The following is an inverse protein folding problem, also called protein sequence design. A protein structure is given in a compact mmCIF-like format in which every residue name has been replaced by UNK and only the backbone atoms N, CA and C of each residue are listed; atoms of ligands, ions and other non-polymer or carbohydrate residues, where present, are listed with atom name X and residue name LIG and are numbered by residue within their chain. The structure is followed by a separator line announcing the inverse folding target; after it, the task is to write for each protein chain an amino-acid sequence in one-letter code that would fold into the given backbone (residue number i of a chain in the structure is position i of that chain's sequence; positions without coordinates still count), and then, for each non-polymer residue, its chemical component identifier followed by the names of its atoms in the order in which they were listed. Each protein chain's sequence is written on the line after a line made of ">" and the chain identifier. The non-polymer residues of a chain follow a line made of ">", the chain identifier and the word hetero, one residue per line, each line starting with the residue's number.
data_IF_628118695714
#
_entry.id   IF_628118695714
#
_cell.length_a   1.000
_cell.length_b   1.000
_cell.length_c   1.000
_cell.angle_alpha   90.00
_cell.angle_beta   90.00
_cell.angle_gamma   90.00
#
_symmetry.space_group_name_H-M   'P 1'
#
loop_
_entity.id
_entity.type
_entity.pdbx_description
1 polymer ?
#
# COMPACT_ATOMS: atom_id res chain seq x y z
N UNK A 1 -19.48 -10.69 -20.48
CA UNK A 1 -18.20 -9.73 -19.94
C UNK A 1 -17.80 -9.11 -18.72
N UNK A 2 -16.88 -10.37 -18.05
CA UNK A 2 -16.10 -9.58 -16.72
C UNK A 2 -16.24 -8.37 -16.79
N UNK A 3 -16.89 -7.37 -15.44
CA UNK A 3 -16.53 -6.82 -15.30
C UNK A 3 -15.44 -6.15 -14.55
N UNK A 4 -14.28 -5.57 -15.24
CA UNK A 4 -13.02 -5.39 -14.15
C UNK A 4 -13.05 -4.76 -13.30
N UNK A 5 -12.95 -5.26 -12.52
CA UNK A 5 -12.63 -4.10 -11.05
C UNK A 5 -11.62 -3.30 -10.92
N UNK A 6 -12.22 -2.14 -11.41
CA UNK A 6 -11.17 -1.08 -11.38
C UNK A 6 -10.97 -0.69 -10.02
N UNK A 7 -9.66 -0.45 -8.74
CA UNK A 7 -9.91 0.62 -7.76
C UNK A 7 -10.20 2.07 -8.21
N UNK A 8 -11.05 1.98 -7.44
CA UNK A 8 -10.89 3.84 -7.49
C UNK A 8 -10.48 4.64 -6.14
N UNK A 9 -10.71 3.82 -5.02
CA UNK A 9 -10.32 4.30 -4.12
C UNK A 9 -9.43 3.61 -3.12
N UNK A 10 -8.42 3.75 -2.03
CA UNK A 10 -7.94 2.95 -1.20
C UNK A 10 -8.45 3.00 0.27
N UNK A 11 -8.91 2.48 1.03
CA UNK A 11 -9.19 2.61 2.28
C UNK A 11 -8.17 1.95 2.97
N UNK A 12 -7.82 2.39 4.09
CA UNK A 12 -7.17 1.74 4.99
C UNK A 12 -7.35 2.05 7.09
N UNK A 13 -6.95 0.61 7.24
CA UNK A 13 -7.40 0.73 8.61
C UNK A 13 -6.03 0.59 9.71
N UNK A 14 -6.06 1.51 10.57
CA UNK A 14 -4.59 1.22 11.58
C UNK A 14 -5.19 0.89 12.89
N UNK A 15 -4.81 -0.49 12.87
CA UNK A 15 -4.78 -1.08 13.89
C UNK A 15 -4.71 -0.85 15.42
N UNK A 16 -3.64 0.46 15.75
CA UNK A 16 -3.66 1.15 17.12
C UNK A 16 -4.12 2.00 16.96
N UNK A 17 -4.57 2.76 16.04
CA UNK A 17 -5.42 4.43 16.28
C UNK A 17 -7.04 3.94 15.99
N UNK A 18 -7.34 2.51 15.75
CA UNK A 18 -9.03 1.99 15.50
C UNK A 18 -8.86 2.66 14.25
N UNK A 19 -8.38 4.14 13.42
CA UNK A 19 -8.79 4.93 12.62
C UNK A 19 -8.97 4.45 11.09
N UNK A 20 -10.19 4.62 9.96
CA UNK A 20 -10.15 4.67 8.97
C UNK A 20 -9.66 5.84 8.19
N UNK A 21 -8.98 5.54 6.75
CA UNK A 21 -8.23 7.11 6.35
C UNK A 21 -8.76 6.33 4.82
N UNK A 22 -9.80 7.17 4.41
CA UNK A 22 -9.75 7.02 2.52
C UNK A 22 -8.88 7.76 1.87
N UNK A 23 -8.05 7.25 0.56
CA UNK A 23 -7.94 7.89 -0.18
C UNK A 23 -8.54 8.00 -1.24
N UNK A 24 -8.83 8.74 -2.25
CA UNK A 24 -9.63 8.92 -3.89
C UNK A 24 -8.18 8.91 -4.34
N UNK A 25 -7.88 7.68 -5.77
CA UNK A 25 -7.14 8.02 -6.79
C UNK A 25 -7.23 8.91 -7.64
N UNK A 26 -6.15 9.24 -8.05
CA UNK A 26 -5.80 10.30 -8.95
C UNK A 26 -6.48 10.60 -10.29
N UNK A 27 -6.23 9.03 -10.60
CA UNK A 27 -5.49 8.77 -12.32
C UNK A 27 -6.86 8.07 -12.64
N UNK A 28 -8.06 8.39 -11.64
CA UNK A 28 -9.61 8.01 -12.41
C UNK A 28 -10.21 8.92 -12.64
N UNK A 29 -10.93 8.53 -13.77
CA UNK A 29 -11.65 9.41 -14.54
C UNK A 29 -13.04 9.54 -13.50
N UNK A 30 -13.18 10.73 -13.37
CA UNK A 30 -14.24 11.60 -12.59
C UNK A 30 -15.54 10.84 -12.30
N UNK A 31 -16.04 10.71 -14.03
CA UNK A 31 -17.14 9.48 -14.11
C UNK A 31 -17.50 8.66 -13.13
N UNK A 32 -16.43 8.21 -13.02
CA UNK A 32 -16.10 6.42 -12.33
C UNK A 32 -16.56 6.59 -11.06
N UNK A 33 -15.99 7.80 -10.07
CA UNK A 33 -16.45 8.26 -9.07
C UNK A 33 -17.85 8.08 -8.77
N UNK A 34 -18.35 7.12 -7.41
CA UNK A 34 -19.72 7.69 -6.72
C UNK A 34 -19.64 8.95 -6.42
N UNK A 35 -21.37 9.22 -6.29
CA UNK A 35 -21.19 11.11 -5.73
C UNK A 35 -20.59 11.86 -5.06
N UNK A 36 -20.35 11.39 -3.26
CA UNK A 36 -19.46 12.26 -3.22
C UNK A 36 -18.23 12.16 -3.09
N UNK A 37 -17.53 11.06 -3.37
CA UNK A 37 -15.95 11.13 -3.78
C UNK A 37 -15.99 11.88 -5.17
N UNK A 38 -16.81 11.64 -6.66
CA UNK A 38 -16.80 12.44 -7.44
C UNK A 38 -16.53 13.97 -7.16
N UNK A 39 -17.52 14.69 -6.35
CA UNK A 39 -17.69 15.91 -5.67
C UNK A 39 -16.11 16.52 -4.87
N UNK A 40 -15.77 15.54 -3.78
CA UNK A 40 -14.59 15.66 -3.52
C UNK A 40 -13.44 15.83 -4.50
N UNK A 41 -12.87 14.98 -5.87
CA UNK A 41 -12.47 14.92 -6.22
C UNK A 41 -12.60 16.34 -7.08
N UNK A 42 -13.46 16.66 -7.47
CA UNK A 42 -13.70 17.95 -8.24
C UNK A 42 -13.19 19.25 -7.66
N UNK A 43 -13.19 18.91 -6.14
CA UNK A 43 -12.91 20.01 -5.29
C UNK A 43 -11.29 19.97 -5.06
N UNK A 44 -10.32 18.53 -5.71
CA UNK A 44 -9.14 18.29 -5.72
C UNK A 44 -8.57 18.08 -4.22
N UNK A 45 -10.12 17.26 -3.39
CA UNK A 45 -9.86 16.62 -2.26
C UNK A 45 -9.57 14.86 -2.30
N UNK A 46 -8.28 15.03 -2.24
CA UNK A 46 -8.41 13.09 -2.44
C UNK A 46 -8.21 12.41 -1.45
N UNK A 47 -8.06 12.92 -0.26
CA UNK A 47 -8.15 12.52 1.13
C UNK A 47 -9.39 13.80 2.03
N UNK A 48 -10.46 12.80 2.22
CA UNK A 48 -11.64 13.56 3.00
C UNK A 48 -12.00 13.81 4.32
N UNK A 49 -10.89 13.26 4.89
CA UNK A 49 -10.47 12.68 6.33
C UNK A 49 -10.73 11.96 7.04
N UNK A 50 -10.43 11.63 8.15
CA UNK A 50 -10.84 10.36 9.37
C UNK A 50 -12.44 10.20 9.24
N UNK A 51 -13.08 11.34 9.81
CA UNK A 51 -14.38 11.96 10.30
C UNK A 51 -15.42 11.40 9.09
N UNK A 52 -14.85 11.70 7.62
CA UNK A 52 -15.64 11.26 6.79
C UNK A 52 -15.41 9.71 6.23
N UNK A 53 -14.20 9.20 6.37
CA UNK A 53 -13.97 7.84 6.37
C UNK A 53 -14.46 7.19 7.06
N UNK A 54 -14.53 7.48 8.59
CA UNK A 54 -15.30 6.69 9.47
C UNK A 54 -16.86 6.44 9.15
N UNK A 55 -17.37 7.68 8.72
CA UNK A 55 -18.87 7.43 8.38
C UNK A 55 -19.19 6.99 7.07
N UNK A 56 -18.33 6.87 6.06
CA UNK A 56 -18.38 5.84 5.24
C UNK A 56 -18.41 4.24 5.48
N UNK A 57 -17.43 4.28 5.98
CA UNK A 57 -17.74 2.23 7.02
C UNK A 57 -18.88 2.07 7.54
N UNK A 58 -19.13 3.14 8.42
CA UNK A 58 -20.46 2.96 9.34
C UNK A 58 -21.60 2.79 8.65
N UNK A 59 -21.89 3.27 7.23
CA UNK A 59 -22.71 3.37 5.98
C UNK A 59 -22.66 1.73 5.85
N UNK A 60 -21.56 1.32 5.47
CA UNK A 60 -21.34 -0.33 4.86
C UNK A 60 -21.51 -1.19 6.11
N UNK A 61 -21.64 -1.11 6.94
CA UNK A 61 -21.32 -2.06 8.17
C UNK A 61 -22.69 -2.47 8.99
N UNK A 62 -22.57 -3.13 9.72
CA UNK A 62 -23.64 -3.38 10.79
C UNK A 62 -23.44 -2.45 12.32
N UNK A 63 -24.51 -1.33 12.67
CA UNK A 63 -24.51 -1.06 14.00
C UNK A 63 -23.93 -1.83 15.04
N UNK A 64 -23.17 -1.81 15.60
CA UNK A 64 -23.22 -1.86 17.30
C UNK A 64 -24.09 -2.21 18.07
N UNK A 65 -25.14 -0.96 17.77
CA UNK A 65 -26.34 -0.70 18.59
C UNK A 65 -27.70 -1.52 17.67
N UNK A 66 -27.44 -2.44 16.80
CA UNK A 66 -28.77 -2.79 16.22
C UNK A 66 -29.21 -4.21 17.42
N UNK A 67 -30.25 -4.34 17.42
CA UNK A 67 -31.05 -5.46 17.64
C UNK A 67 -30.47 -6.88 17.58
N UNK A 68 -30.19 -8.01 18.05
CA UNK A 68 -29.60 -8.90 17.41
C UNK A 68 -28.57 -9.12 17.21
N UNK A 69 -27.52 -8.03 17.25
CA UNK A 69 -26.20 -7.91 16.39
C UNK A 69 -25.28 -9.70 17.10
N UNK A 70 -25.26 -9.32 18.12
CA UNK A 70 -24.91 -10.86 18.75
C UNK A 70 -25.12 -12.06 17.78
N UNK A 71 -26.14 -12.01 17.73
CA UNK A 71 -26.50 -13.92 16.95
C UNK A 71 -26.05 -13.67 15.40
N UNK A 72 -25.90 -12.12 14.57
CA UNK A 72 -25.50 -11.75 13.47
C UNK A 72 -23.86 -11.77 13.43
N UNK A 73 -23.17 -11.45 14.41
CA UNK A 73 -21.74 -11.97 14.88
C UNK A 73 -21.72 -13.71 14.87
N UNK A 74 -22.20 -14.68 15.92
CA UNK A 74 -22.11 -15.41 15.86
C UNK A 74 -22.52 -16.47 14.37
N UNK A 75 -23.66 -15.96 14.01
CA UNK A 75 -23.73 -16.50 12.46
C UNK A 75 -22.78 -16.11 11.46
N UNK A 76 -21.69 -15.35 11.51
CA UNK A 76 -20.94 -14.67 10.75
C UNK A 76 -19.53 -15.06 11.40
N UNK A 77 -19.39 -16.46 12.28
CA UNK A 77 -18.28 -16.71 13.13
C UNK A 77 -17.23 -15.41 13.73
N UNK A 78 -18.10 -14.64 14.31
CA UNK A 78 -17.61 -13.59 14.65
C UNK A 78 -17.42 -13.46 15.97
N UNK A 79 -16.29 -13.47 17.64
CA UNK A 79 -16.59 -13.81 18.92
C UNK A 79 -16.80 -12.05 19.99
N UNK A 80 -16.57 -11.08 18.77
CA UNK A 80 -16.67 -9.69 18.98
C UNK A 80 -16.88 -8.89 17.61
N UNK A 81 -17.74 -8.02 18.22
CA UNK A 81 -17.60 -6.66 17.25
C UNK A 81 -16.81 -5.90 16.96
N UNK A 82 -16.07 -6.02 15.36
CA UNK A 82 -14.96 -5.64 14.72
C UNK A 82 -15.46 -5.04 13.68
N UNK A 83 -15.29 -3.87 13.34
CA UNK A 83 -15.86 -2.70 12.54
C UNK A 83 -14.69 -3.36 10.69
N UNK A 84 -13.79 -3.61 11.03
CA UNK A 84 -12.76 -3.86 9.68
C UNK A 84 -13.13 -5.50 9.34
N UNK A 85 -13.47 -6.46 10.18
CA UNK A 85 -13.69 -7.29 10.26
C UNK A 85 -14.89 -7.56 9.63
N UNK A 86 -16.23 -7.00 9.92
CA UNK A 86 -17.37 -6.66 9.35
C UNK A 86 -17.43 -6.56 8.23
N UNK A 87 -16.61 -5.20 7.96
CA UNK A 87 -16.46 -4.45 6.22
C UNK A 87 -15.86 -5.80 5.47
N UNK A 88 -14.97 -6.58 6.10
CA UNK A 88 -13.90 -7.49 4.63
C UNK A 88 -14.99 -8.48 4.57
N UNK A 89 -15.64 -9.28 5.90
CA UNK A 89 -16.92 -9.81 5.23
C UNK A 89 -18.20 -9.42 4.38
N UNK A 90 -18.43 -8.56 4.88
CA UNK A 90 -19.64 -8.14 3.73
C UNK A 90 -19.25 -7.12 2.36
N UNK A 91 -17.74 -7.05 2.44
CA UNK A 91 -17.30 -6.67 0.99
C UNK A 91 -17.54 -5.30 0.84
N UNK A 92 -18.23 -4.51 2.15
CA UNK A 92 -18.56 -3.57 2.07
C UNK A 92 -20.23 -2.96 1.17
N UNK A 93 -20.51 -4.01 0.71
CA UNK A 93 -22.12 -3.77 -0.06
C UNK A 93 -22.93 -2.56 0.92
N UNK A 94 -23.14 -2.13 -0.08
CA UNK A 94 -24.46 -0.71 0.16
C UNK A 94 -25.49 -0.95 -0.70
N UNK A 95 -26.38 -0.28 -0.51
CA UNK A 95 -27.26 0.46 -1.06
C UNK A 95 -27.39 1.59 -2.23
N UNK A 96 -26.54 2.28 -1.63
CA UNK A 96 -26.08 3.50 -2.10
C UNK A 96 -25.01 4.08 -3.02
N UNK A 97 -24.18 3.19 -3.69
CA UNK A 97 -23.43 2.35 -4.70
C UNK A 97 -23.00 1.30 -5.14
N UNK A 98 -22.25 1.20 -5.79
CA UNK A 98 -22.12 -0.06 -6.46
C UNK A 98 -20.51 -0.74 -6.02
N UNK A 99 -19.97 0.27 -5.36
CA UNK A 99 -18.41 -0.28 -4.61
C UNK A 99 -18.46 -1.47 -3.72
N UNK A 100 -17.42 -2.00 -3.91
CA UNK A 100 -17.32 -3.50 -3.48
C UNK A 100 -15.43 -2.84 -2.64
N UNK A 101 -16.05 -3.22 -1.12
CA UNK A 101 -14.16 -3.19 -0.16
C UNK A 101 -13.95 -4.40 -0.60
N UNK A 102 -12.83 -4.83 -1.40
CA UNK A 102 -12.00 -5.90 -1.91
C UNK A 102 -10.44 -5.66 -1.01
N UNK A 103 -9.87 -6.68 -0.48
CA UNK A 103 -8.26 -6.64 0.33
C UNK A 103 -7.59 -6.63 -1.35
N UNK A 104 -6.63 -5.71 -0.96
CA UNK A 104 -5.67 -5.15 -1.88
C UNK A 104 -4.61 -5.07 -0.99
N UNK A 105 -3.25 -5.57 -1.62
CA UNK A 105 -2.19 -4.97 -1.23
C UNK A 105 -1.97 -3.47 -1.66
N UNK A 106 -2.20 -2.68 -0.10
CA UNK A 106 -2.25 -1.42 -0.17
C UNK A 106 -0.81 -0.87 -0.57
N UNK A 107 -1.27 0.66 -1.61
CA UNK A 107 -0.08 1.69 -1.70
C UNK A 107 1.51 0.85 -1.19
N UNK A 108 2.34 0.19 -1.44
CA UNK A 108 3.64 0.02 -1.18
C UNK A 108 3.86 1.17 -0.04
N UNK A 109 4.18 1.46 1.21
CA UNK A 109 4.26 2.25 1.41
C UNK A 109 5.98 2.73 1.01
N UNK A 110 6.04 3.70 0.69
CA UNK A 110 7.27 4.03 -0.06
C UNK A 110 8.62 3.04 1.25
N UNK A 111 9.22 2.39 1.14
CA UNK A 111 10.20 2.24 1.60
C UNK A 111 11.32 2.84 2.04
N UNK A 112 11.57 3.15 3.28
CA UNK A 112 12.66 4.03 3.97
C UNK A 112 13.83 3.50 2.77
N UNK A 113 14.46 4.86 2.65
CA UNK A 113 15.56 4.88 1.82
C UNK A 113 16.35 4.17 2.29
N UNK A 114 17.31 3.13 1.81
CA UNK A 114 18.40 2.27 2.11
C UNK A 114 19.77 2.98 2.44
N UNK A 115 20.19 3.18 3.68
CA UNK A 115 21.18 4.00 4.63
C UNK A 115 22.72 3.47 3.85
N UNK A 116 23.40 4.80 4.18
CA UNK A 116 24.89 4.52 3.20
C UNK A 116 25.58 2.78 3.97
N UNK A 117 25.01 2.82 5.30
CA UNK A 117 26.05 1.70 5.96
C UNK A 117 24.93 0.81 5.27
N UNK A 118 24.19 0.33 4.86
CA UNK A 118 23.15 -0.76 4.50
C UNK A 118 23.45 -0.95 3.25
N UNK A 119 23.93 0.13 2.28
CA UNK A 119 24.35 0.01 0.91
C UNK A 119 25.78 -0.95 1.22
N UNK A 120 26.48 -0.43 2.05
CA UNK A 120 27.84 -0.68 1.98
C UNK A 120 27.61 -2.23 2.34
N UNK A 121 27.09 -2.35 3.62
CA UNK A 121 27.13 -3.66 3.74
C UNK A 121 26.71 -5.14 3.23
N UNK A 122 25.70 -4.11 2.33
CA UNK A 122 25.16 -5.46 0.94
C UNK A 122 26.07 -5.85 0.48
N UNK A 123 26.77 -4.67 -0.33
CA UNK A 123 28.33 -4.73 -1.00
C UNK A 123 29.12 -5.65 -0.92
N UNK A 124 29.54 -5.54 0.67
CA UNK A 124 30.69 -6.22 1.15
C UNK A 124 30.03 -7.99 1.32
N UNK A 125 28.66 -8.33 2.25
CA UNK A 125 28.27 -9.64 1.95
C UNK A 125 27.84 -10.18 0.96
N UNK A 126 28.10 -9.25 -0.44
CA UNK A 126 28.28 -10.01 -1.78
C UNK A 126 29.67 -10.28 -2.22
N UNK A 127 30.57 -9.80 -1.50
CA UNK A 127 32.03 -9.90 -1.93
C UNK A 127 32.19 -8.89 -2.99
N UNK A 128 31.85 -7.95 -3.53
CA UNK A 128 31.56 -6.66 -4.20
C UNK A 128 32.94 -6.19 -4.01
N UNK A 129 33.56 -5.21 -5.09
CA UNK A 129 33.97 -3.93 -4.96
C UNK A 129 32.87 -2.94 -5.38
N UNK A 130 33.10 -1.35 -5.51
CA UNK A 130 32.07 -0.57 -5.68
C UNK A 130 31.84 -0.76 -7.11
N UNK A 131 33.14 -0.76 -8.01
CA UNK A 131 33.02 -1.32 -9.49
C UNK A 131 32.08 -2.25 -9.94
N UNK A 132 32.39 -3.77 -9.15
CA UNK A 132 31.17 -4.09 -9.03
C UNK A 132 30.25 -4.40 -8.92
N UNK A 133 29.74 -3.47 -7.65
CA UNK A 133 28.08 -3.25 -7.40
C UNK A 133 27.54 -2.40 -8.95
N UNK A 134 28.80 -1.60 -9.11
CA UNK A 134 27.78 -0.31 -10.36
C UNK A 134 27.89 -1.02 -11.51
N UNK A 135 28.75 -2.28 -11.61
CA UNK A 135 28.44 -3.31 -12.81
C UNK A 135 27.06 -3.90 -12.92
N UNK A 136 26.89 -4.68 -11.95
CA UNK A 136 26.02 -5.18 -11.50
C UNK A 136 24.48 -4.08 -11.74
N UNK A 137 24.38 -2.86 -11.43
CA UNK A 137 23.39 -2.35 -10.95
C UNK A 137 23.12 -1.48 -12.52
N UNK A 138 24.28 -1.57 -13.05
CA UNK A 138 24.05 -0.74 -14.61
C UNK A 138 24.72 0.91 -14.34
N UNK A 139 25.28 1.07 -13.55
CA UNK A 139 25.44 2.50 -12.90
C UNK A 139 26.84 3.11 -13.12
N UNK A 140 27.39 4.05 -12.76
CA UNK A 140 28.53 4.52 -12.78
C UNK A 140 29.30 4.25 -11.21
N UNK A 141 30.37 4.23 -11.17
CA UNK A 141 31.34 3.96 -9.70
C UNK A 141 31.14 4.82 -9.06
N UNK A 142 31.39 6.23 -9.23
CA UNK A 142 30.96 7.33 -8.67
C UNK A 142 29.43 7.89 -8.02
N UNK A 143 28.12 6.65 -8.53
CA UNK A 143 26.80 6.69 -8.66
C UNK A 143 26.73 5.72 -6.63
N UNK A 144 27.85 5.03 -7.06
CA UNK A 144 27.90 4.22 -5.60
C UNK A 144 29.07 4.75 -4.70
N UNK A 145 29.33 5.32 -4.91
CA UNK A 145 30.65 6.27 -4.07
C UNK A 145 29.59 7.27 -3.17
N UNK A 146 28.66 7.93 -4.01
CA UNK A 146 27.69 8.43 -3.81
C UNK A 146 26.71 8.59 -2.87
N UNK A 147 26.17 7.06 -2.82
CA UNK A 147 25.05 6.56 -2.09
C UNK A 147 26.22 6.11 -0.98
N UNK A 148 27.00 5.60 -0.84
CA UNK A 148 27.93 4.89 0.41
C UNK A 148 28.36 5.90 1.38
N UNK A 149 28.85 6.55 0.52
CA UNK A 149 29.28 8.20 1.39
C UNK A 149 28.20 8.96 1.73
N UNK A 150 26.46 8.50 1.66
CA UNK A 150 25.61 9.26 1.57
C UNK A 150 25.03 11.11 1.03
N UNK A 151 26.21 11.31 0.15
CA UNK A 151 25.74 12.25 -0.81
C UNK A 151 24.49 12.24 -1.71
N UNK A 152 24.26 11.08 -1.85
CA UNK A 152 23.35 11.18 -2.49
C UNK A 152 22.20 9.60 -2.05
N UNK A 153 21.20 9.51 -2.74
CA UNK A 153 19.88 8.38 -2.15
C UNK A 153 20.02 7.53 -3.84
N UNK A 154 19.51 6.19 -3.83
CA UNK A 154 19.56 5.18 -4.51
C UNK A 154 18.33 5.47 -4.96
N UNK A 155 17.45 5.74 -6.13
CA UNK A 155 16.34 6.04 -6.64
C UNK A 155 16.03 4.72 -8.03
N UNK A 156 14.77 4.63 -7.81
CA UNK A 156 14.11 4.00 -9.29
C UNK A 156 14.67 2.69 -9.30
N UNK A 157 14.95 2.11 -10.51
CA UNK A 157 15.81 0.84 -10.86
C UNK A 157 16.43 0.17 -9.58
N UNK A 158 17.74 1.47 -9.14
CA UNK A 158 18.69 1.12 -8.36
C UNK A 158 18.13 0.70 -7.07
N UNK A 159 17.58 1.57 -6.64
CA UNK A 159 16.62 1.16 -4.98
C UNK A 159 15.97 -0.11 -4.89
N UNK A 160 15.34 -0.27 -6.02
CA UNK A 160 14.73 -1.52 -6.19
C UNK A 160 15.02 -2.62 -6.45
N UNK A 161 16.68 -3.08 -7.04
CA UNK A 161 17.38 -3.79 -7.41
C UNK A 161 18.48 -3.87 -6.52
N UNK A 162 18.40 -3.15 -5.40
CA UNK A 162 19.50 -3.54 -4.54
C UNK A 162 18.42 -3.69 -2.90
N UNK A 163 16.98 -3.58 -3.52
CA UNK A 163 15.96 -3.92 -1.88
C UNK A 163 15.77 -5.41 -2.44
N UNK A 164 16.07 -6.22 -3.29
CA UNK A 164 16.02 -7.16 -4.40
C UNK A 164 17.01 -8.16 -3.30
N UNK A 165 18.53 -8.01 -3.63
CA UNK A 165 19.46 -8.13 -3.00
C UNK A 165 19.93 -8.44 -1.61
N UNK A 166 19.02 -7.11 -1.27
CA UNK A 166 19.14 -7.45 0.44
C UNK A 166 17.72 -8.20 0.84
N UNK A 167 16.79 -8.55 -0.05
CA UNK A 167 15.75 -9.76 0.60
C UNK A 167 16.47 -11.28 0.33
N UNK A 168 17.28 -10.93 -1.26
CA UNK A 168 17.67 -12.33 -1.72
C UNK A 168 18.85 -12.41 -2.43
N UNK A 169 19.72 -12.63 -1.37
CA UNK A 169 21.30 -12.53 -1.42
C UNK A 169 21.67 -13.75 -2.88
N UNK A 170 20.85 -15.16 -2.99
CA UNK A 170 20.75 -16.22 -4.10
C UNK A 170 20.88 -15.16 -5.68
N UNK A 171 20.74 -14.11 -5.70
CA UNK A 171 20.00 -13.79 -7.05
C UNK A 171 21.40 -12.53 -7.52
N UNK A 172 22.34 -12.47 -6.14
CA UNK A 172 23.29 -11.48 -6.67
C UNK A 172 24.52 -12.46 -7.43
N UNK A 173 24.24 -13.46 -7.31
CA UNK A 173 25.27 -14.87 -8.38
C UNK A 173 24.91 -15.01 -9.50
N UNK A 174 23.17 -14.96 -9.67
CA UNK A 174 22.85 -15.02 -11.00
C UNK A 174 23.43 -13.46 -12.47
N UNK A 175 23.08 -12.16 -11.49
CA UNK A 175 23.58 -11.33 -11.74
C UNK A 175 25.00 -10.59 -12.10
N UNK A 176 25.61 -11.74 -11.94
CA UNK A 176 27.26 -11.36 -12.42
C UNK A 176 27.50 -12.41 -13.09
N UNK A 177 26.45 -13.60 -13.59
CA UNK A 177 26.96 -14.61 -14.88
C UNK A 177 26.41 -13.92 -15.90
N UNK A 178 25.85 -12.90 -15.89
CA UNK A 178 24.89 -12.11 -17.25
C UNK A 178 25.75 -10.87 -17.59
#
# INVERSE_FOLDING_TARGET
>A
MQRQNYPVAYLSYDTKTQQFSLRIRKDVKLSSLPGMMRLFAQKGLYEPGEEWSKRWVQERIVPMDRHGIGIALRENGMTRYDECAILEKSQGKSTLDDLLVLPCEGPKKKSKPLTPSEIKKLRMDANMTQAGLAEVLGMTVKAVEAWESGRNIPSGAADKILRVMQKHPSVIGMMQSV
#
